data_IF_280650196182
#
_entry.id   IF_280650196182
#
_cell.length_a   1.000
_cell.length_b   1.000
_cell.length_c   1.000
_cell.angle_alpha   90.00
_cell.angle_beta   90.00
_cell.angle_gamma   90.00
#
_symmetry.space_group_name_H-M   'P 1'
#
loop_
_entity.id
_entity.type
_entity.pdbx_description
1 polymer ?
#
# COMPACT_ATOMS: atom_id res chain seq x y z
N UNK A 1 5.18 -4.20 -20.22
CA UNK A 1 5.38 -4.00 -18.76
C UNK A 1 3.81 -4.38 -17.99
N UNK A 2 3.74 -4.12 -16.85
CA UNK A 2 2.03 -3.46 -16.71
C UNK A 2 1.75 -4.19 -14.81
N UNK A 3 0.40 -4.19 -14.93
CA UNK A 3 -0.13 -4.72 -13.93
C UNK A 3 -1.40 -6.18 -14.08
N UNK A 4 -1.67 -6.69 -13.08
CA UNK A 4 -2.49 -8.13 -12.97
C UNK A 4 -2.69 -7.48 -11.78
N UNK A 5 -4.39 -8.00 -11.56
CA UNK A 5 -5.29 -8.21 -10.58
C UNK A 5 -6.00 -9.23 -10.58
N UNK A 6 -5.74 -9.46 -8.98
CA UNK A 6 -6.00 -11.59 -8.83
C UNK A 6 -7.24 -11.31 -7.58
N UNK A 7 -8.00 -11.99 -7.56
CA UNK A 7 -8.84 -12.18 -6.23
C UNK A 7 -7.91 -13.15 -5.52
N UNK A 8 -7.69 -13.12 -4.14
CA UNK A 8 -7.18 -13.93 -3.53
C UNK A 8 -8.69 -14.45 -2.51
N UNK A 9 -9.06 -15.73 -2.58
CA UNK A 9 -9.89 -16.14 -1.60
C UNK A 9 -9.81 -16.89 -0.67
N UNK A 10 -9.83 -16.26 0.45
CA UNK A 10 -9.49 -16.43 1.85
C UNK A 10 -10.24 -17.94 2.12
N UNK A 11 -10.43 -18.97 1.69
CA UNK A 11 -10.80 -20.37 2.52
C UNK A 11 -10.32 -20.70 3.83
N UNK A 12 -11.44 -21.05 4.63
CA UNK A 12 -11.90 -21.29 6.01
C UNK A 12 -10.74 -23.07 6.25
N UNK A 13 -10.82 -23.39 4.74
CA UNK A 13 -10.34 -24.77 5.77
C UNK A 13 -8.84 -25.57 5.64
N UNK A 14 -8.77 -26.67 6.53
CA UNK A 14 -7.54 -26.85 7.16
C UNK A 14 -6.74 -27.27 5.97
N UNK A 15 -7.25 -27.84 5.08
CA UNK A 15 -6.21 -28.44 3.73
C UNK A 15 -5.21 -27.95 3.11
N UNK A 16 -4.43 -28.03 3.02
CA UNK A 16 -3.13 -27.78 2.58
C UNK A 16 -3.03 -27.92 0.53
N UNK A 17 -4.20 -27.22 0.40
CA UNK A 17 -3.80 -26.94 -1.08
C UNK A 17 -2.64 -26.33 -1.59
N UNK A 18 -2.07 -27.06 -2.87
CA UNK A 18 -0.74 -26.33 -3.88
C UNK A 18 -1.84 -25.43 -4.28
N UNK A 19 -2.56 -24.31 -3.86
CA UNK A 19 -3.16 -23.48 -4.62
C UNK A 19 -2.61 -22.66 -5.83
N UNK A 20 -2.87 -23.72 -7.32
CA UNK A 20 -2.18 -23.09 -8.33
C UNK A 20 -3.04 -21.45 -8.37
N UNK A 21 -1.95 -20.70 -8.90
CA UNK A 21 -2.31 -19.21 -8.78
C UNK A 21 -3.73 -18.82 -9.80
N UNK A 22 -4.53 -18.54 -9.85
CA UNK A 22 -6.04 -18.84 -10.60
C UNK A 22 -5.76 -17.47 -11.73
N UNK A 23 -6.51 -17.53 -12.81
CA UNK A 23 -6.26 -16.43 -13.99
C UNK A 23 -6.03 -15.27 -13.50
N UNK A 24 -6.07 -14.03 -13.95
CA UNK A 24 -6.19 -12.73 -13.17
C UNK A 24 -7.27 -12.12 -13.89
N UNK A 25 -7.46 -11.46 -12.64
CA UNK A 25 -9.25 -11.07 -13.20
C UNK A 25 -9.11 -10.15 -14.10
N UNK A 26 -8.26 -8.88 -14.11
CA UNK A 26 -7.58 -8.10 -14.99
C UNK A 26 -6.10 -8.76 -15.46
N UNK A 27 -5.74 -8.21 -16.24
CA UNK A 27 -4.53 -8.31 -16.81
C UNK A 27 -4.10 -6.83 -18.15
N UNK A 28 -3.38 -5.94 -17.81
CA UNK A 28 -2.66 -4.93 -18.63
C UNK A 28 -1.46 -4.90 -19.11
N UNK A 29 -1.12 -4.30 -19.84
CA UNK A 29 0.11 -4.66 -20.44
C UNK A 29 0.55 -3.08 -21.01
N UNK A 30 1.55 -2.76 -20.76
CA UNK A 30 1.94 -1.18 -21.30
C UNK A 30 3.27 -1.28 -21.89
N UNK A 31 4.05 -0.33 -22.53
CA UNK A 31 5.64 -0.61 -22.95
C UNK A 31 6.15 0.39 -22.32
N UNK A 32 5.99 1.06 -20.72
CA UNK A 32 6.89 1.97 -20.14
C UNK A 32 7.31 1.23 -18.70
N UNK A 33 8.46 1.17 -18.50
CA UNK A 33 8.93 0.67 -17.09
C UNK A 33 8.29 1.16 -15.59
N UNK A 34 7.85 2.36 -16.16
CA UNK A 34 7.34 2.64 -14.64
C UNK A 34 6.27 2.07 -13.69
N UNK A 35 6.08 2.08 -12.75
CA UNK A 35 5.25 1.89 -11.24
C UNK A 35 3.82 2.18 -11.62
N UNK A 36 3.12 1.52 -11.15
CA UNK A 36 1.71 2.00 -11.56
C UNK A 36 1.21 2.05 -9.97
N UNK A 37 0.31 2.93 -9.68
CA UNK A 37 -0.03 3.31 -8.35
C UNK A 37 -1.43 3.03 -8.41
N UNK A 38 -2.11 2.33 -7.11
CA UNK A 38 -3.49 1.56 -6.80
C UNK A 38 -3.89 2.44 -5.21
N UNK A 39 -5.49 2.60 -6.09
CA UNK A 39 -6.24 2.81 -4.12
C UNK A 39 -7.67 2.14 -4.49
N UNK A 40 -7.92 1.37 -3.32
CA UNK A 40 -9.38 1.11 -3.09
C UNK A 40 -10.28 2.03 -2.33
N UNK A 41 -11.61 2.31 -3.77
CA UNK A 41 -12.82 3.18 -3.01
C UNK A 41 -13.88 1.94 -3.42
N UNK A 42 -14.40 1.47 -1.83
CA UNK A 42 -15.38 0.94 -1.91
C UNK A 42 -15.31 -0.81 -2.85
N UNK A 43 -16.10 -0.94 -3.92
CA UNK A 43 -16.17 -2.03 -4.89
C UNK A 43 -14.60 -1.68 -5.72
N UNK A 44 -14.01 -0.76 -5.96
CA UNK A 44 -13.09 0.02 -7.08
C UNK A 44 -11.69 0.44 -6.81
N UNK A 45 -11.28 -0.62 -7.29
CA UNK A 45 -9.86 -0.56 -7.36
C UNK A 45 -9.27 0.66 -8.58
N UNK A 46 -9.02 1.75 -8.19
CA UNK A 46 -8.56 3.05 -8.85
C UNK A 46 -7.05 2.41 -9.08
N UNK A 47 -6.56 2.79 -10.72
CA UNK A 47 -5.12 2.55 -11.19
C UNK A 47 -4.93 3.54 -11.90
N UNK A 48 -3.21 3.78 -11.72
CA UNK A 48 -2.70 5.60 -12.26
C UNK A 48 -1.15 4.54 -13.08
N UNK A 49 -0.98 5.18 -14.35
CA UNK A 49 0.04 4.32 -14.64
C UNK A 49 0.63 4.93 -16.27
N UNK A 50 1.76 5.03 -16.55
CA UNK A 50 2.04 5.96 -17.74
C UNK A 50 1.86 4.18 -19.13
N UNK A 51 1.23 5.13 -19.85
CA UNK A 51 1.10 3.75 -21.08
C UNK A 51 1.92 3.57 -22.37
N UNK A 52 2.68 4.90 -22.73
CA UNK A 52 3.26 5.03 -23.53
C UNK A 52 4.96 5.95 -23.63
N UNK A 53 4.39 6.72 -22.84
CA UNK A 53 5.41 7.87 -22.75
C UNK A 53 4.97 8.54 -21.20
N UNK A 54 6.33 9.31 -20.81
CA UNK A 54 5.96 10.34 -19.66
C UNK A 54 4.90 11.33 -19.93
N UNK A 55 4.31 11.33 -19.14
CA UNK A 55 3.12 12.59 -19.49
C UNK A 55 1.65 11.93 -19.80
N UNK A 56 1.79 10.67 -20.44
CA UNK A 56 0.47 9.95 -20.98
C UNK A 56 0.30 9.20 -19.84
N UNK A 57 -0.89 9.59 -19.25
CA UNK A 57 -1.84 8.60 -18.00
C UNK A 57 -3.11 8.42 -18.20
N UNK A 58 -3.47 7.21 -18.56
CA UNK A 58 -4.65 7.07 -18.32
C UNK A 58 -5.34 5.83 -16.90
N UNK A 59 -5.97 6.59 -15.81
CA UNK A 59 -6.72 6.44 -14.90
C UNK A 59 -7.76 5.29 -15.74
N UNK A 60 -7.86 3.69 -14.99
CA UNK A 60 -8.71 3.02 -15.02
C UNK A 60 -9.28 2.53 -13.57
N UNK A 61 -10.90 2.05 -13.57
CA UNK A 61 -11.34 2.07 -12.06
C UNK A 61 -12.17 0.55 -12.42
N UNK A 62 -11.25 -0.46 -12.09
CA UNK A 62 -11.74 -1.86 -12.03
C UNK A 62 -12.65 -1.94 -10.59
N UNK A 63 -14.08 -2.08 -11.47
CA UNK A 63 -14.89 -2.74 -10.28
C UNK A 63 -15.27 -4.18 -10.15
N UNK A 64 -14.47 -4.87 -8.36
CA UNK A 64 -14.62 -5.92 -8.42
C UNK A 64 -15.96 -6.65 -8.12
N UNK A 65 -16.99 -6.16 -7.83
CA UNK A 65 -18.16 -6.51 -7.92
C UNK A 65 -18.75 -7.06 -9.29
N UNK A 66 -18.88 -5.79 -10.08
CA UNK A 66 -19.39 -6.51 -11.70
C UNK A 66 -18.46 -7.14 -12.59
N UNK A 67 -16.78 -7.01 -12.11
CA UNK A 67 -15.66 -7.25 -12.80
C UNK A 67 -15.54 -5.95 -14.23
N UNK A 68 -16.17 -5.09 -14.27
CA UNK A 68 -16.17 -4.22 -15.13
C UNK A 68 -15.29 -3.36 -15.01
N UNK A 69 -14.76 -3.03 -16.24
CA UNK A 69 -13.29 -2.14 -16.18
C UNK A 69 -14.02 -0.36 -16.64
N UNK A 70 -13.69 0.63 -16.03
CA UNK A 70 -14.18 1.84 -16.92
C UNK A 70 -12.75 2.41 -16.87
N UNK A 71 -12.85 3.50 -17.71
CA UNK A 71 -11.95 4.59 -18.27
C UNK A 71 -12.06 5.66 -17.09
N UNK A 72 -11.57 6.23 -16.21
CA UNK A 72 -11.31 7.54 -15.48
C UNK A 72 -11.22 9.09 -16.76
N UNK A 73 -11.57 9.82 -16.38
CA UNK A 73 -10.71 11.51 -16.96
C UNK A 73 -9.35 11.65 -16.69
N UNK A 74 -8.48 11.37 -17.52
CA UNK A 74 -7.05 12.12 -17.63
C UNK A 74 -6.79 13.13 -16.50
N UNK A 75 -5.67 12.51 -15.40
CA UNK A 75 -5.27 13.60 -14.31
C UNK A 75 -5.16 14.94 -15.09
N UNK A 76 -5.27 16.15 -15.14
CA UNK A 76 -4.55 17.37 -15.59
C UNK A 76 -3.51 18.24 -14.37
N UNK A 77 -2.30 18.35 -14.79
CA UNK A 77 -1.35 17.59 -15.80
C UNK A 77 -0.92 16.32 -15.40
N UNK A 78 -0.49 15.31 -16.04
CA UNK A 78 -0.47 14.30 -15.73
C UNK A 78 0.93 13.90 -15.57
N UNK A 79 0.81 13.37 -13.97
CA UNK A 79 2.00 13.50 -13.27
C UNK A 79 3.41 12.40 -13.89
N UNK A 80 4.31 12.78 -14.14
CA UNK A 80 5.40 12.32 -15.02
C UNK A 80 6.75 11.29 -14.17
N UNK A 81 6.71 11.50 -12.49
CA UNK A 81 7.52 10.87 -11.60
C UNK A 81 6.69 10.04 -10.38
N UNK A 82 7.29 10.07 -9.25
CA UNK A 82 7.19 9.34 -8.63
C UNK A 82 5.16 9.71 -8.16
N UNK A 83 4.19 8.96 -7.58
CA UNK A 83 3.05 8.67 -7.74
C UNK A 83 2.59 7.67 -6.14
N UNK A 84 1.95 8.49 -5.14
CA UNK A 84 1.24 7.69 -4.22
C UNK A 84 -0.26 8.22 -4.29
N UNK A 85 -1.05 6.66 -4.20
CA UNK A 85 -2.76 7.02 -4.44
C UNK A 85 -2.93 6.33 -3.05
N UNK A 86 -4.37 7.23 -2.35
CA UNK A 86 -4.98 6.86 -1.54
C UNK A 86 -6.37 7.04 -1.49
N UNK A 87 -7.27 6.23 -0.61
CA UNK A 87 -8.51 6.44 -0.60
C UNK A 87 -8.70 7.41 0.69
N UNK A 88 -9.57 8.15 0.77
CA UNK A 88 -10.06 9.61 2.57
C UNK A 88 -11.14 9.70 2.41
N UNK A 89 -12.27 8.95 3.08
CA UNK A 89 -13.45 8.87 3.04
C UNK A 89 -13.73 8.10 1.51
N UNK A 90 -14.77 8.56 0.76
CA UNK A 90 -15.14 8.73 -0.08
C UNK A 90 -14.58 9.01 -1.32
N UNK A 91 -13.69 9.35 -1.23
CA UNK A 91 -12.34 9.98 -2.05
C UNK A 91 -11.04 9.87 -2.13
N UNK A 92 -10.84 9.57 -3.64
CA UNK A 92 -9.26 9.05 -3.71
C UNK A 92 -8.57 10.02 -4.11
N UNK A 93 -7.09 9.94 -3.82
CA UNK A 93 -6.46 11.17 -3.74
C UNK A 93 -5.01 10.46 -4.50
N UNK A 94 -4.35 11.24 -5.58
CA UNK A 94 -3.60 10.88 -5.98
C UNK A 94 -2.55 12.20 -6.05
N UNK A 95 -1.33 11.73 -5.76
CA UNK A 95 -0.34 12.95 -5.35
C UNK A 95 1.11 12.16 -6.41
N UNK A 96 1.87 12.95 -6.98
CA UNK A 96 3.04 13.53 -7.69
C UNK A 96 3.79 14.65 -8.31
N UNK A 97 4.29 14.25 -9.28
CA UNK A 97 5.28 15.32 -9.70
C UNK A 97 4.94 15.40 -11.07
N UNK A 98 4.84 16.71 -11.74
CA UNK A 98 4.79 16.87 -13.10
C UNK A 98 6.67 16.57 -13.51
N UNK A 99 6.27 16.96 -14.93
CA UNK A 99 7.58 17.16 -15.76
C UNK A 99 8.62 17.95 -15.76
N UNK A 100 7.95 19.05 -14.72
CA UNK A 100 9.14 20.34 -14.21
C UNK A 100 9.80 20.11 -12.46
N UNK A 101 9.28 18.89 -12.37
CA UNK A 101 9.46 18.23 -11.05
C UNK A 101 8.65 19.22 -9.77
N UNK A 102 7.72 19.94 -10.19
CA UNK A 102 6.69 20.23 -9.17
C UNK A 102 5.71 19.40 -9.05
N UNK A 103 5.17 19.52 -7.33
CA UNK A 103 4.45 18.73 -7.01
C UNK A 103 2.74 19.07 -7.25
N UNK A 104 2.27 17.90 -7.47
CA UNK A 104 0.37 18.02 -7.41
C UNK A 104 0.01 16.60 -6.93
N UNK A 105 -1.42 17.23 -6.63
CA UNK A 105 -2.32 16.38 -6.03
C UNK A 105 -3.82 16.80 -6.50
N UNK A 106 -4.48 15.63 -6.52
CA UNK A 106 -5.99 15.89 -7.47
C UNK A 106 -6.29 15.04 -6.25
N UNK A 107 -7.68 15.34 -5.89
CA UNK A 107 -8.67 14.59 -5.39
C UNK A 107 -9.77 14.05 -6.61
N UNK A 108 -9.96 12.90 -6.39
CA UNK A 108 -11.25 12.66 -7.43
C UNK A 108 -12.87 12.44 -6.64
N UNK A 109 -13.75 12.82 -7.53
CA UNK A 109 -14.78 12.75 -6.74
C UNK A 109 -15.66 11.94 -8.11
N UNK A 110 -16.18 10.52 -7.23
CA UNK A 110 -17.22 9.91 -7.75
C UNK A 110 -18.95 10.92 -7.35
N UNK A 111 -19.83 11.07 -8.79
CA UNK A 111 -20.71 12.70 -8.53
C UNK A 111 -22.11 11.14 -8.47
N UNK A 112 -23.33 11.10 -8.00
CA UNK A 112 -24.33 11.06 -8.16
C UNK A 112 -24.97 10.51 -10.07
N UNK A 113 -24.20 11.18 -10.73
CA UNK A 113 -24.53 10.86 -12.28
C UNK A 113 -23.30 9.84 -13.10
N UNK A 114 -22.94 8.87 -12.26
CA UNK A 114 -21.70 7.69 -12.42
C UNK A 114 -20.73 8.54 -13.22
N UNK A 115 -20.06 9.75 -13.17
CA UNK A 115 -18.71 10.75 -13.62
C UNK A 115 -17.71 10.74 -12.66
N UNK A 116 -16.66 10.68 -12.84
CA UNK A 116 -15.56 11.01 -12.85
C UNK A 116 -14.83 12.04 -12.58
N UNK A 117 -14.78 13.30 -11.71
CA UNK A 117 -14.06 14.15 -12.23
C UNK A 117 -12.71 14.39 -11.11
N UNK A 118 -11.73 15.00 -11.79
CA UNK A 118 -10.48 15.29 -10.80
C UNK A 118 -10.29 16.66 -10.67
N UNK A 119 -10.50 17.01 -9.42
CA UNK A 119 -10.22 18.44 -8.67
C UNK A 119 -8.62 18.50 -8.39
N UNK A 120 -8.23 19.55 -9.25
CA UNK A 120 -7.01 20.38 -8.32
C UNK A 120 -6.89 20.50 -7.23
N UNK A 121 -6.01 19.65 -6.47
CA UNK A 121 -5.69 20.81 -4.89
C UNK A 121 -4.98 21.83 -5.15
N UNK A 122 -5.08 22.82 -4.31
CA UNK A 122 -3.99 23.63 -4.36
C UNK A 122 -2.58 23.68 -3.58
N UNK A 123 -1.81 23.88 -4.95
CA UNK A 123 -0.07 23.96 -4.27
C UNK A 123 0.14 25.09 -4.13
N UNK A 124 1.16 25.01 -2.98
CA UNK A 124 2.44 24.16 -2.63
C UNK A 124 1.69 23.30 -1.90
N UNK A 125 2.12 21.80 -1.70
CA UNK A 125 1.45 20.86 -0.78
C UNK A 125 2.14 21.03 0.67
N UNK A 126 1.92 20.97 1.89
CA UNK A 126 2.73 20.78 2.87
C UNK A 126 3.79 20.55 2.86
N UNK A 127 4.32 19.19 2.22
CA UNK A 127 4.95 18.37 2.14
C UNK A 127 5.76 17.88 0.85
N UNK A 128 6.52 16.80 0.56
CA UNK A 128 7.18 16.66 -0.98
C UNK A 128 6.83 15.10 -0.95
N UNK A 129 6.21 14.55 -1.68
CA UNK A 129 5.71 13.10 -2.23
C UNK A 129 6.80 12.17 -2.32
N UNK A 130 7.86 12.65 -2.64
CA UNK A 130 9.30 12.10 -3.29
C UNK A 130 9.63 11.57 -1.75
N UNK A 131 9.48 12.47 -0.66
CA UNK A 131 9.71 12.41 0.70
C UNK A 131 8.81 10.98 1.44
N UNK A 132 7.68 11.17 1.10
CA UNK A 132 6.68 10.59 1.80
C UNK A 132 7.15 8.99 2.23
N UNK A 133 7.36 8.92 3.35
CA UNK A 133 7.35 7.75 3.42
C UNK A 133 5.93 6.65 4.42
N UNK A 134 5.38 7.24 4.75
CA UNK A 134 4.04 6.92 5.15
C UNK A 134 2.64 7.32 5.37
N UNK A 135 1.49 6.98 5.42
CA UNK A 135 -0.14 7.44 4.95
C UNK A 135 -0.71 6.73 6.20
N UNK A 136 -1.60 7.84 6.70
CA UNK A 136 -3.00 6.81 7.74
C UNK A 136 -4.20 7.89 7.64
N UNK A 137 -5.04 7.48 7.37
CA UNK A 137 -6.11 7.70 7.37
C UNK A 137 -7.20 8.39 9.11
N UNK A 138 -7.39 9.45 9.30
CA UNK A 138 -8.10 9.96 10.47
C UNK A 138 -9.33 9.17 10.62
N UNK A 139 -10.12 8.41 11.26
CA UNK A 139 -11.29 7.77 11.36
C UNK A 139 -12.27 8.64 11.95
N UNK A 140 -11.84 9.97 12.57
CA UNK A 140 -13.27 10.55 12.31
C UNK A 140 -14.13 11.04 11.30
N UNK A 141 -15.29 11.37 10.80
CA UNK A 141 -16.04 11.74 10.33
C UNK A 141 -16.12 10.89 9.14
N UNK A 142 -15.65 10.20 9.00
CA UNK A 142 -15.08 8.63 7.95
C UNK A 142 -14.28 9.24 6.94
N UNK A 143 -13.30 9.12 7.61
CA UNK A 143 -11.55 9.49 7.14
C UNK A 143 -11.42 10.62 6.57
N UNK A 144 -11.80 11.77 6.86
CA UNK A 144 -11.50 13.11 5.74
C UNK A 144 -10.25 13.28 6.11
N UNK A 145 -9.25 13.00 7.10
CA UNK A 145 -8.23 13.44 7.01
C UNK A 145 -7.24 12.68 6.63
N UNK A 146 -6.00 12.63 6.05
CA UNK A 146 -4.83 12.49 5.47
C UNK A 146 -4.16 13.14 6.68
N UNK A 147 -2.92 11.84 7.25
CA UNK A 147 -1.35 12.17 7.73
C UNK A 147 -0.54 11.69 6.85
N UNK A 148 0.43 12.19 6.69
CA UNK A 148 1.43 11.57 6.15
C UNK A 148 3.12 11.96 6.67
N UNK A 149 4.43 11.36 6.80
CA UNK A 149 4.99 11.69 7.50
C UNK A 149 6.67 12.12 6.13
N UNK A 150 7.56 12.77 6.27
CA UNK A 150 8.12 12.98 5.11
C UNK A 150 9.45 12.48 5.96
N UNK A 151 10.68 12.12 5.01
CA UNK A 151 11.82 12.05 5.58
C UNK A 151 12.64 12.66 5.86
N UNK A 152 12.18 14.53 5.57
CA UNK A 152 13.20 15.21 5.43
C UNK A 152 11.52 16.00 6.62
N UNK A 153 12.09 15.55 8.03
CA UNK A 153 11.17 16.26 9.31
C UNK A 153 10.50 18.39 8.43
N UNK A 154 9.67 18.48 8.38
CA UNK A 154 9.64 19.81 8.56
C UNK A 154 8.19 20.36 9.53
N UNK A 155 8.11 19.23 10.58
CA UNK A 155 7.61 19.32 11.77
C UNK A 155 7.55 18.98 13.07
N UNK A 156 8.53 18.54 13.45
CA UNK A 156 9.01 17.64 15.12
C UNK A 156 9.00 16.59 15.31
N UNK A 157 8.17 15.59 14.72
CA UNK A 157 7.92 13.74 14.92
C UNK A 157 7.59 13.79 13.19
N UNK A 158 7.69 11.96 13.23
CA UNK A 158 7.21 11.25 12.50
C UNK A 158 6.55 10.09 12.85
N UNK A 159 5.17 9.33 11.97
CA UNK A 159 4.47 8.68 12.07
C UNK A 159 5.50 7.37 12.22
N UNK A 160 5.56 5.99 12.90
CA UNK A 160 6.07 5.17 13.07
C UNK A 160 6.29 3.88 12.05
N UNK A 161 5.66 4.12 10.92
CA UNK A 161 4.84 3.70 9.81
C UNK A 161 6.29 3.48 8.95
N UNK A 162 5.58 2.39 7.79
CA UNK A 162 6.65 2.49 6.54
C UNK A 162 5.05 1.79 5.40
N UNK A 163 4.94 2.53 4.74
CA UNK A 163 3.41 2.45 3.81
C UNK A 163 2.14 2.87 4.68
N UNK A 164 0.94 2.47 4.46
CA UNK A 164 -0.18 2.70 4.93
C UNK A 164 -0.63 2.01 6.14
N UNK A 165 -1.17 2.62 7.15
CA UNK A 165 -1.26 2.61 8.17
C UNK A 165 -3.27 2.63 8.46
N UNK A 166 -3.74 1.46 9.53
CA UNK A 166 -5.05 1.45 9.36
C UNK A 166 -5.26 1.35 10.94
N UNK A 167 -6.54 2.26 10.84
CA UNK A 167 -7.25 2.72 12.35
C UNK A 167 -8.06 1.70 12.32
N UNK A 168 -7.89 0.79 13.86
CA UNK A 168 -8.67 -0.20 14.29
C UNK A 168 -9.16 0.72 15.19
N UNK A 169 -10.91 0.06 15.13
CA UNK A 169 -11.86 0.73 15.74
C UNK A 169 -11.91 -0.12 17.19
N UNK A 170 -11.39 -1.37 17.60
CA UNK A 170 -11.37 -2.50 18.35
C UNK A 170 -10.03 -2.02 18.89
N UNK A 171 -9.23 -1.58 18.24
CA UNK A 171 -7.72 -1.29 19.23
C UNK A 171 -8.10 0.59 19.49
N UNK A 172 -8.24 1.35 19.16
CA UNK A 172 -8.97 2.62 19.59
C UNK A 172 -7.51 3.06 18.35
N UNK A 173 -6.37 2.78 17.48
CA UNK A 173 -5.37 3.06 17.21
C UNK A 173 -4.96 2.36 15.52
N UNK A 174 -4.13 3.53 15.56
CA UNK A 174 -3.42 3.21 13.92
C UNK A 174 -2.47 1.24 14.02
N UNK A 175 -2.56 1.08 13.30
CA UNK A 175 -1.58 -0.54 12.87
C UNK A 175 -0.99 0.05 11.94
N UNK A 176 0.05 -0.10 11.68
CA UNK A 176 1.22 0.17 10.52
C UNK A 176 1.99 -0.82 10.65
N UNK A 177 3.18 -1.08 9.38
CA UNK A 177 4.54 -2.04 10.09
C UNK A 177 5.40 -0.72 10.39
N UNK A 178 6.25 -1.22 11.00
CA UNK A 178 6.93 -0.29 11.78
C UNK A 178 8.13 -0.23 10.69
N UNK A 179 8.87 1.34 11.09
CA UNK A 179 9.71 1.58 10.12
C UNK A 179 10.81 1.27 10.87
N UNK A 180 11.90 0.62 9.81
CA UNK A 180 13.51 0.54 10.85
C UNK A 180 13.97 1.23 10.96
N UNK A 181 15.20 1.48 11.36
CA UNK A 181 16.27 2.53 11.33
C UNK A 181 16.99 2.48 10.19
N UNK A 182 17.24 3.64 9.28
CA UNK A 182 18.42 3.79 7.98
C UNK A 182 19.39 3.41 8.65
N UNK A 183 19.97 2.61 7.55
CA UNK A 183 21.15 1.92 7.84
C UNK A 183 21.91 3.18 7.04
N UNK A 184 23.69 3.51 7.61
CA UNK A 184 24.45 4.58 7.32
C UNK A 184 24.96 4.83 5.74
N UNK A 185 24.76 4.22 4.99
CA UNK A 185 24.73 4.36 3.70
C UNK A 185 24.27 4.76 2.36
N UNK A 186 23.70 5.88 3.17
CA UNK A 186 23.19 6.68 2.44
C UNK A 186 22.46 6.77 1.12
N UNK A 187 22.01 5.42 0.65
CA UNK A 187 21.10 5.13 -0.62
C UNK A 187 20.16 4.12 0.30
N UNK A 188 18.92 4.27 0.90
CA UNK A 188 18.12 3.81 1.67
C UNK A 188 16.58 3.92 1.55
N UNK A 189 15.91 3.36 0.45
CA UNK A 189 14.83 3.58 0.98
C UNK A 189 14.27 3.23 2.27
N UNK A 190 13.56 4.23 2.78
CA UNK A 190 13.34 3.58 4.78
C UNK A 190 12.35 2.06 4.55
N UNK A 191 12.90 1.25 4.93
CA UNK A 191 12.46 -0.43 4.58
C UNK A 191 11.38 -0.66 6.74
N UNK A 192 10.49 -1.20 6.33
CA UNK A 192 9.51 -1.72 7.40
C UNK A 192 10.88 -2.96 7.64
N UNK A 193 11.29 -2.67 9.18
CA UNK A 193 11.56 -4.19 10.13
C UNK A 193 11.35 -5.41 10.00
N UNK A 194 9.98 -5.45 9.84
CA UNK A 194 9.12 -6.72 9.70
C UNK A 194 8.30 -6.94 10.92
N UNK A 195 8.32 -5.52 12.11
CA UNK A 195 7.32 -5.31 12.81
C UNK A 195 6.15 -4.60 12.78
N UNK A 196 5.06 -4.92 13.99
CA UNK A 196 4.07 -4.16 13.54
C UNK A 196 4.34 -3.04 14.62
N UNK A 197 3.37 -1.93 14.54
CA UNK A 197 3.52 -0.91 15.50
C UNK A 197 1.87 -0.54 15.44
N UNK A 198 1.51 0.09 16.97
CA UNK A 198 0.38 0.75 16.64
C UNK A 198 1.17 2.20 17.79
N UNK A 199 -0.25 3.42 16.99
CA UNK A 199 -0.11 4.78 17.59
C UNK A 199 -1.40 5.50 17.63
N UNK A 200 -1.35 6.26 18.90
CA UNK A 200 -2.70 6.82 18.91
C UNK A 200 -2.68 7.76 18.24
N UNK A 201 -4.08 8.35 16.96
CA UNK A 201 -4.68 8.44 16.28
C UNK A 201 -4.88 10.28 16.68
N UNK A 202 -3.65 10.98 16.10
CA UNK A 202 -3.49 12.40 16.65
C UNK A 202 -4.60 12.91 15.87
N UNK A 203 -5.47 14.14 16.74
CA UNK A 203 -6.34 15.00 16.48
C UNK A 203 -6.02 16.33 15.82
N UNK A 204 -6.59 15.96 14.71
CA UNK A 204 -6.64 17.18 13.15
C UNK A 204 -6.63 18.74 13.88
N UNK A 205 -7.34 18.72 14.81
CA UNK A 205 -7.95 20.16 15.13
C UNK A 205 -6.89 20.21 16.32
N UNK A 206 -6.07 19.85 17.10
CA UNK A 206 -5.37 20.19 18.25
C UNK A 206 -3.76 20.24 17.57
N UNK A 207 -2.86 21.17 18.16
CA UNK A 207 -1.62 21.16 17.99
C UNK A 207 -1.01 19.73 17.96
N UNK A 208 0.15 19.81 16.93
CA UNK A 208 0.52 18.34 16.83
C UNK A 208 1.34 17.82 17.97
N UNK A 209 0.78 17.15 19.09
CA UNK A 209 1.72 16.55 20.05
C UNK A 209 2.31 15.10 19.51
N UNK A 210 3.43 14.96 19.76
CA UNK A 210 3.94 13.45 18.88
C UNK A 210 2.72 12.37 19.77
N UNK A 211 2.29 11.83 18.74
CA UNK A 211 1.51 10.74 19.07
C UNK A 211 1.59 9.88 19.77
N UNK A 212 1.33 8.91 21.32
CA UNK A 212 2.38 7.53 21.85
C UNK A 212 2.21 6.92 20.44
N UNK A 213 3.19 5.91 20.70
CA UNK A 213 3.07 4.69 19.83
C UNK A 213 3.77 3.68 20.79
N UNK A 214 3.46 2.34 20.17
CA UNK A 214 4.08 0.78 20.95
C UNK A 214 4.53 0.47 19.55
N UNK A 215 5.39 -0.57 20.04
CA UNK A 215 6.22 -1.49 19.41
C UNK A 215 5.59 -2.98 19.29
N UNK A 216 5.09 -3.77 18.57
CA UNK A 216 4.83 -4.95 18.52
C UNK A 216 6.45 -6.35 18.25
N UNK A 217 7.00 -6.18 20.08
CA UNK A 217 8.08 -6.60 19.52
C UNK A 217 8.38 -8.36 19.46
N UNK A 218 6.89 -8.98 19.90
CA UNK A 218 6.99 -10.27 19.76
C UNK A 218 6.65 -11.22 18.71
N UNK A 219 6.42 -10.41 17.70
CA UNK A 219 6.11 -10.60 16.30
C UNK A 219 6.51 -10.36 15.08
N UNK A 220 7.41 -11.02 14.62
CA UNK A 220 8.44 -10.26 13.02
C UNK A 220 8.08 -11.34 12.51
N UNK A 221 6.75 -10.43 11.21
CA UNK A 221 6.20 -10.84 10.30
C UNK A 221 6.37 -11.40 9.06
N UNK A 222 7.95 -10.67 8.79
CA UNK A 222 8.82 -10.70 7.53
C UNK A 222 10.38 -10.45 7.92
N UNK A 223 11.27 -11.23 6.84
CA UNK A 223 12.51 -10.40 6.85
C UNK A 223 12.96 -9.42 6.32
N UNK A 224 13.61 -7.84 6.51
CA UNK A 224 13.75 -7.30 6.07
C UNK A 224 14.59 -7.15 4.76
N UNK A 225 15.50 -8.19 4.99
CA UNK A 225 16.44 -8.08 3.44
C UNK A 225 15.67 -9.10 2.53
N UNK A 226 14.49 -9.93 2.77
CA UNK A 226 13.84 -10.55 1.58
C UNK A 226 13.49 -9.90 0.67
N UNK A 227 12.78 -8.27 0.79
CA UNK A 227 12.44 -7.36 -0.35
C UNK A 227 13.25 -5.93 -0.51
N UNK A 228 12.65 -5.88 -1.85
CA UNK A 228 13.21 -5.30 -2.57
C UNK A 228 12.07 -3.68 -2.81
N UNK A 229 11.01 -4.45 -2.51
CA UNK A 229 9.69 -2.71 -2.35
C UNK A 229 8.74 -3.06 -1.41
N UNK A 230 8.93 -4.45 -0.24
CA UNK A 230 8.20 -3.73 0.75
C UNK A 230 7.17 -4.49 0.86
N UNK A 231 6.50 -5.44 2.17
CA UNK A 231 5.12 -5.50 2.16
C UNK A 231 3.79 -5.01 2.15
N UNK A 232 2.96 -5.74 1.55
CA UNK A 232 1.73 -4.77 1.92
C UNK A 232 0.35 -5.42 3.28
N UNK A 233 0.52 -4.09 4.31
CA UNK A 233 -0.26 -4.87 5.04
C UNK A 233 -1.80 -4.77 5.08
N UNK A 234 -2.66 -5.14 5.14
CA UNK A 234 -4.68 -5.03 4.65
C UNK A 234 -4.81 -5.47 6.21
N UNK A 235 -6.02 -4.39 6.54
CA UNK A 235 -7.09 -4.63 7.45
C UNK A 235 -7.99 -5.13 6.91
N UNK A 236 -8.60 -6.02 7.73
CA UNK A 236 -10.30 -6.60 7.12
C UNK A 236 -11.33 -6.95 8.51
N UNK A 237 -10.91 -6.13 9.04
CA UNK A 237 -11.86 -5.59 10.13
C UNK A 237 -12.12 -6.29 11.54
N UNK A 238 -12.62 -6.27 12.18
CA UNK A 238 -12.45 -7.31 13.60
C UNK A 238 -11.03 -7.38 13.84
N UNK A 239 -10.27 -6.38 14.13
CA UNK A 239 -8.74 -6.56 14.26
C UNK A 239 -8.15 -7.48 14.02
N UNK A 240 -8.72 -7.88 12.88
CA UNK A 240 -7.91 -9.20 11.30
C UNK A 240 -7.36 -8.60 10.25
N UNK A 241 -5.92 -8.61 10.10
CA UNK A 241 -4.84 -8.31 9.19
C UNK A 241 -4.40 -9.42 8.52
N UNK A 242 -4.22 -9.21 7.37
CA UNK A 242 -3.10 -9.85 5.94
C UNK A 242 -1.99 -9.07 5.80
N UNK A 243 -0.93 -9.88 6.06
CA UNK A 243 0.21 -9.62 5.67
C UNK A 243 0.37 -9.94 3.93
N UNK A 244 0.72 -9.43 2.86
CA UNK A 244 1.16 -9.81 1.48
C UNK A 244 2.40 -9.21 1.42
N UNK A 245 3.03 -10.00 0.80
CA UNK A 245 4.42 -10.26 0.12
C UNK A 245 4.51 -10.98 -0.90
N UNK A 246 5.57 -10.47 -2.03
CA UNK A 246 6.18 -11.21 -2.97
C UNK A 246 7.59 -11.47 -2.12
N UNK A 247 7.67 -13.39 -2.60
CA UNK A 247 9.41 -13.93 -2.46
C UNK A 247 9.76 -14.41 -3.73
N UNK A 248 10.92 -13.61 -4.00
CA UNK A 248 11.59 -14.47 -5.45
C UNK A 248 12.22 -15.69 -5.12
N UNK A 249 12.25 -16.41 -5.81
CA UNK A 249 12.26 -18.27 -5.47
C UNK A 249 14.26 -18.04 -5.17
N UNK A 250 14.62 -17.01 -6.33
CA UNK A 250 16.18 -16.93 -6.01
C UNK A 250 16.97 -16.54 -4.62
N UNK A 251 15.89 -15.67 -3.88
CA UNK A 251 16.39 -15.61 -2.04
C UNK A 251 16.56 -17.05 -1.44
N UNK A 252 16.33 -18.13 -2.08
CA UNK A 252 16.30 -19.05 -1.11
C UNK A 252 17.71 -20.11 -1.84
N UNK A 253 18.12 -19.43 -2.83
CA UNK A 253 19.78 -20.27 -3.13
C UNK A 253 20.41 -19.34 -3.79
N UNK A 254 21.78 -19.36 -3.57
CA UNK A 254 22.82 -18.61 -3.19
C UNK A 254 23.01 -17.90 -4.80
N UNK A 255 23.58 -16.56 -5.11
CA UNK A 255 24.09 -15.71 -5.91
C UNK A 255 24.72 -16.09 -7.10
N UNK A 256 24.17 -15.51 -8.41
CA UNK A 256 24.53 -15.60 -9.61
C UNK A 256 23.96 -17.12 -10.35
N UNK A 257 22.67 -16.31 -10.96
CA UNK A 257 22.44 -16.57 -12.26
C UNK A 257 20.99 -15.77 -12.89
N UNK A 258 20.94 -15.09 -14.09
CA UNK A 258 20.18 -14.41 -14.72
C UNK A 258 19.23 -16.04 -14.89
N UNK A 259 18.17 -16.53 -14.57
CA UNK A 259 17.22 -17.32 -14.89
C UNK A 259 16.01 -16.81 -15.71
N UNK A 260 15.74 -17.12 -16.77
CA UNK A 260 14.09 -17.00 -17.49
C UNK A 260 13.32 -18.20 -16.72
N UNK A 261 12.59 -17.95 -16.17
CA UNK A 261 11.71 -18.84 -15.50
C UNK A 261 11.66 -18.96 -14.42
N UNK A 262 11.88 -17.47 -13.25
CA UNK A 262 11.36 -17.13 -12.18
C UNK A 262 10.47 -17.49 -11.95
N UNK A 263 10.02 -18.66 -10.73
CA UNK A 263 8.81 -19.00 -9.92
C UNK A 263 8.87 -17.95 -8.81
N UNK A 264 8.29 -17.00 -9.01
CA UNK A 264 7.89 -16.15 -7.63
C UNK A 264 6.35 -16.96 -6.75
N UNK A 265 6.34 -16.38 -5.73
CA UNK A 265 5.49 -16.62 -4.70
C UNK A 265 5.03 -14.99 -4.37
N UNK A 266 3.37 -15.42 -4.31
CA UNK A 266 3.38 -14.43 -2.95
C UNK A 266 2.82 -15.30 -1.92
N UNK A 267 3.44 -14.75 -0.61
CA UNK A 267 3.13 -15.14 0.44
C UNK A 267 1.79 -14.07 1.23
N UNK A 268 1.02 -14.85 1.95
CA UNK A 268 -0.23 -14.59 2.50
C UNK A 268 -0.16 -14.96 3.79
N UNK A 269 -0.35 -14.12 5.00
CA UNK A 269 -0.20 -14.69 6.42
C UNK A 269 -1.42 -13.18 6.95
N UNK A 270 -2.96 -14.07 7.48
CA UNK A 270 -3.52 -13.53 8.25
C UNK A 270 -3.52 -13.56 9.40
N UNK A 271 -3.49 -12.66 10.36
CA UNK A 271 -3.66 -12.74 11.73
C UNK A 271 -4.55 -11.85 12.40
N UNK A 272 -5.07 -12.03 13.53
CA UNK A 272 -5.63 -11.10 14.40
C UNK A 272 -4.47 -9.86 15.75
N UNK A 273 -5.08 -9.22 15.83
CA UNK A 273 -3.94 -8.63 16.96
C UNK A 273 -5.21 -7.88 18.33
N UNK A 274 -4.07 -7.58 19.08
CA UNK A 274 -4.95 -7.42 20.39
C UNK A 274 -4.31 -6.82 21.29
N UNK A 275 -4.55 -5.85 22.68
CA UNK A 275 -3.98 -5.66 23.35
C UNK A 275 -3.66 -7.08 24.54
N UNK A 276 -2.68 -7.27 24.95
CA UNK A 276 -2.25 -8.45 26.06
C UNK A 276 -3.01 -7.41 27.59
N UNK A 277 -2.38 -8.35 28.66
CA UNK A 277 -2.94 -7.69 30.12
C UNK A 277 -1.92 -6.38 30.39
N UNK A 278 -0.63 -6.22 29.61
CA UNK A 278 0.06 -5.28 30.13
C UNK A 278 0.08 -3.85 28.77
N UNK A 279 -1.05 -4.14 28.25
CA UNK A 279 -1.66 -3.53 27.22
C UNK A 279 0.02 -2.98 26.35
N UNK A 280 0.25 -4.48 25.79
CA UNK A 280 1.25 -4.97 24.45
C UNK A 280 -0.04 -5.14 23.40
N UNK A 281 0.55 -4.74 22.39
CA UNK A 281 0.33 -5.28 20.88
C UNK A 281 1.11 -6.33 20.83
N UNK A 282 -0.23 -7.54 20.99
CA UNK A 282 0.16 -9.26 19.84
C UNK A 282 -0.67 -9.57 18.85
N UNK A 283 0.01 -10.79 18.41
CA UNK A 283 -0.47 -11.47 17.27
C UNK A 283 -1.34 -12.67 18.31
N UNK A 284 -2.66 -12.94 17.98
CA UNK A 284 -3.26 -13.91 18.47
C UNK A 284 -4.20 -14.92 17.90
N UNK A 285 -4.37 -15.10 16.77
CA UNK A 285 -5.32 -15.74 15.87
C UNK A 285 -4.69 -15.98 14.57
N UNK A 286 -3.44 -16.37 14.28
CA UNK A 286 -2.63 -16.74 13.01
C UNK A 286 -3.33 -18.09 12.44
N UNK A 287 -3.55 -18.09 10.99
CA UNK A 287 -4.27 -18.55 10.14
C UNK A 287 -2.62 -19.66 9.29
N UNK A 288 -2.56 -20.42 8.69
CA UNK A 288 -1.46 -21.28 8.29
C UNK A 288 -0.91 -19.72 6.88
N UNK A 289 0.22 -19.66 6.63
CA UNK A 289 0.65 -19.03 5.61
C UNK A 289 -0.01 -19.42 4.41
N UNK A 290 -0.33 -18.59 3.25
CA UNK A 290 -0.65 -19.18 2.05
C UNK A 290 0.37 -18.85 0.69
N UNK A 291 0.96 -19.51 0.22
CA UNK A 291 1.80 -19.27 -0.96
C UNK A 291 1.28 -19.95 -2.34
N UNK A 292 1.06 -18.81 -3.18
CA UNK A 292 0.51 -18.71 -4.57
C UNK A 292 1.74 -18.29 -5.27
N UNK A 293 1.65 -19.37 -6.32
CA UNK A 293 3.18 -19.35 -7.43
C UNK A 293 2.87 -18.77 -8.67
N UNK A 294 3.45 -17.61 -9.33
CA UNK A 294 3.17 -17.16 -10.49
C UNK A 294 4.87 -17.04 -11.43
N UNK A 295 4.33 -16.86 -12.55
CA UNK A 295 5.59 -16.78 -13.41
C UNK A 295 5.79 -15.36 -13.67
N UNK A 296 7.20 -14.73 -12.89
CA UNK A 296 7.47 -13.39 -13.14
C UNK A 296 8.00 -12.74 -14.71
N UNK A 297 7.79 -11.67 -15.22
CA UNK A 297 7.71 -11.14 -16.64
C UNK A 297 8.73 -10.72 -16.16
N UNK A 298 9.00 -9.62 -14.90
CA UNK A 298 10.24 -8.44 -15.21
C UNK A 298 10.81 -8.20 -13.80
N UNK A 299 11.87 -7.82 -13.24
CA UNK A 299 12.58 -6.64 -12.13
C UNK A 299 11.55 -5.97 -11.29
N UNK A 300 11.30 -5.57 -10.32
CA UNK A 300 11.07 -4.54 -9.73
C UNK A 300 9.69 -4.05 -8.78
N UNK A 301 8.74 -5.12 -8.68
CA UNK A 301 7.09 -4.84 -8.61
C UNK A 301 7.15 -4.59 -6.72
N UNK A 302 6.22 -4.29 -6.75
CA UNK A 302 5.42 -3.91 -5.61
C UNK A 302 4.40 -4.40 -5.63
N UNK A 303 3.83 -4.76 -4.65
CA UNK A 303 2.53 -5.69 -4.46
C UNK A 303 1.54 -4.59 -3.89
N UNK A 304 0.65 -4.19 -4.58
CA UNK A 304 -0.56 -3.87 -3.67
C UNK A 304 -1.62 -4.33 -3.20
N UNK A 305 -2.21 -4.89 -1.88
CA UNK A 305 -3.27 -5.68 -1.80
C UNK A 305 -4.28 -4.77 -1.09
N UNK A 306 -5.43 -5.39 -1.25
CA UNK A 306 -6.33 -4.79 -0.79
C UNK A 306 -7.74 -5.45 -0.06
N UNK A 307 -8.56 -5.07 1.42
CA UNK A 307 -9.80 -5.94 1.04
C UNK A 307 -10.50 -5.20 0.70
N UNK A 308 -11.83 -5.90 0.11
CA UNK A 308 -12.71 -5.01 -0.57
C UNK A 308 -13.91 -5.95 -0.21
#
# INVERSE_FOLDING_TARGET
MGFSIHKLDLYDGAEKVDLAWQAPAHRMSTDSPDLWSFAALGSKIVSMGPIKFVGDHIPFAYDTETAGLSVVPGFPPAPSGWRHAAAVGNTPYMFGTDSDGRMRSSASRFDAHWYWSWDGIATPLPFRVGDMESIATHPERGGRHLFTSEWRHLGGWNLPFYGQAHYDDELGAWIGLHKGETSESGFHWARADGLLCSCDAPSPYKSPTQPAWKLCEKDRLFHPDRHEHGPSLVYMGDSTYSLVEILSHEKLWSKRYRSVGNRSAVRVATFRLKYDKNGDLVTTASRPDRFFHFSRFVEGYKVHAFWI
#
